data_IF_373359918500
#
_entry.id   IF_373359918500
#
_cell.length_a   1.000
_cell.length_b   1.000
_cell.length_c   1.000
_cell.angle_alpha   90.00
_cell.angle_beta   90.00
_cell.angle_gamma   90.00
#
_symmetry.space_group_name_H-M   'P 1'
#
loop_
_entity.id
_entity.type
_entity.pdbx_description
1 polymer ?
#
# COMPACT_ATOMS: atom_id res chain seq x y z
N UNK A 1 4.79 -12.53 -21.39
CA UNK A 1 5.23 -12.20 -20.10
C UNK A 1 6.53 -11.32 -20.15
N UNK A 2 6.90 -10.34 -19.14
CA UNK A 2 8.07 -9.86 -19.49
C UNK A 2 8.88 -10.70 -18.92
N UNK A 3 10.51 -10.44 -18.98
CA UNK A 3 11.44 -11.33 -18.19
C UNK A 3 11.36 -11.14 -16.81
N UNK A 4 11.55 -12.01 -15.89
CA UNK A 4 11.54 -11.79 -14.79
C UNK A 4 12.82 -10.94 -14.04
N UNK A 5 12.10 -10.26 -13.39
CA UNK A 5 13.21 -9.35 -12.25
C UNK A 5 14.10 -10.10 -11.37
N UNK A 6 14.05 -11.09 -11.07
CA UNK A 6 14.61 -12.07 -10.08
C UNK A 6 13.97 -13.31 -10.10
N UNK A 7 15.02 -14.44 -9.93
CA UNK A 7 14.87 -15.95 -10.08
C UNK A 7 15.72 -16.59 -9.44
N UNK A 8 15.17 -17.65 -8.69
CA UNK A 8 15.59 -18.46 -7.45
C UNK A 8 15.31 -20.02 -7.88
N UNK A 9 16.34 -20.79 -7.66
CA UNK A 9 15.90 -22.18 -7.03
C UNK A 9 16.01 -22.59 -5.63
N UNK A 10 14.85 -22.84 -5.21
CA UNK A 10 14.67 -22.97 -3.49
C UNK A 10 13.66 -23.89 -3.31
N UNK A 11 14.63 -25.12 -2.61
CA UNK A 11 14.06 -26.86 -2.04
C UNK A 11 13.48 -27.20 -3.41
N UNK A 12 14.15 -27.21 -4.55
CA UNK A 12 13.95 -28.20 -5.81
C UNK A 12 12.45 -27.60 -6.61
N UNK A 13 12.32 -26.05 -6.17
CA UNK A 13 11.10 -25.08 -6.72
C UNK A 13 12.20 -24.13 -7.74
N UNK A 14 11.51 -23.26 -8.91
CA UNK A 14 11.91 -22.27 -9.40
C UNK A 14 11.15 -21.14 -9.14
N UNK A 15 11.54 -20.05 -7.95
CA UNK A 15 10.43 -19.05 -8.11
C UNK A 15 10.97 -18.03 -8.45
N UNK A 16 9.88 -17.59 -9.37
CA UNK A 16 10.22 -16.31 -10.47
C UNK A 16 9.60 -15.45 -9.88
N UNK A 17 9.78 -13.64 -9.78
CA UNK A 17 9.41 -12.73 -9.32
C UNK A 17 9.08 -11.77 -10.49
N UNK A 18 8.43 -11.36 -11.11
CA UNK A 18 7.71 -10.26 -12.36
C UNK A 18 7.08 -9.00 -11.35
N UNK A 19 7.32 -7.56 -12.19
CA UNK A 19 6.58 -6.50 -12.31
C UNK A 19 5.06 -6.98 -12.85
N UNK A 20 4.21 -6.71 -11.76
CA UNK A 20 2.42 -6.39 -11.96
C UNK A 20 2.17 -5.71 -12.35
N UNK A 21 1.70 -5.30 -13.90
CA UNK A 21 1.18 -4.17 -14.46
C UNK A 21 -0.22 -3.79 -14.13
N UNK A 22 -0.99 -4.67 -14.01
CA UNK A 22 -2.51 -4.57 -13.64
C UNK A 22 -2.67 -4.28 -12.10
N UNK A 23 -1.69 -4.28 -11.31
CA UNK A 23 -1.82 -3.73 -9.88
C UNK A 23 -3.03 -2.78 -9.67
N UNK A 24 -3.81 -3.13 -8.38
CA UNK A 24 -4.84 -2.71 -8.10
C UNK A 24 -4.16 -1.75 -7.40
N UNK A 25 -4.87 -0.09 -7.45
CA UNK A 25 -4.47 1.25 -6.36
C UNK A 25 -4.55 0.61 -5.14
N UNK A 26 -3.25 1.07 -3.92
CA UNK A 26 -3.61 0.99 -2.59
C UNK A 26 -4.91 1.96 -2.46
N UNK A 27 -5.10 2.77 -3.25
CA UNK A 27 -6.79 3.53 -2.70
C UNK A 27 -7.65 3.21 -2.92
N UNK A 28 -7.83 1.64 -3.72
CA UNK A 28 -8.62 0.94 -3.27
C UNK A 28 -9.16 0.28 -2.31
N UNK A 29 -7.89 -0.19 -1.73
CA UNK A 29 -7.93 -0.71 -0.05
C UNK A 29 -8.44 -0.09 1.03
N UNK A 30 -8.86 -0.95 1.83
CA UNK A 30 -9.65 -0.48 3.25
C UNK A 30 -8.48 0.46 3.93
N UNK A 31 -8.36 2.20 3.84
CA UNK A 31 -7.37 2.76 4.30
C UNK A 31 -8.58 3.12 5.30
N UNK A 32 -7.34 4.18 6.21
CA UNK A 32 -8.05 4.75 7.45
C UNK A 32 -8.45 6.30 7.02
N UNK A 33 -6.69 6.72 5.99
CA UNK A 33 -6.70 7.47 5.58
C UNK A 33 -7.50 8.07 4.32
N UNK A 34 -8.00 9.25 4.02
CA UNK A 34 -8.66 10.06 2.86
C UNK A 34 -7.49 10.86 2.30
N UNK A 35 -6.70 10.68 1.23
CA UNK A 35 -5.65 11.19 0.30
C UNK A 35 -6.54 12.08 -0.37
N UNK A 36 -6.32 13.51 -0.54
CA UNK A 36 -6.50 13.96 -1.34
C UNK A 36 -5.95 15.01 -2.13
N UNK A 37 -5.93 15.72 -3.26
CA UNK A 37 -4.51 16.09 -4.19
C UNK A 37 -5.33 17.33 -5.57
N UNK A 38 -4.51 18.09 -5.22
CA UNK A 38 -4.71 19.14 -6.67
C UNK A 38 -3.44 19.19 -7.35
N UNK A 39 -3.35 18.39 -8.47
CA UNK A 39 -2.51 18.55 -9.73
C UNK A 39 -2.95 17.99 -11.10
N UNK A 40 -2.33 19.31 -11.75
CA UNK A 40 -2.73 19.92 -13.12
C UNK A 40 -2.69 18.29 -14.26
N UNK A 41 -1.42 17.65 -13.75
CA UNK A 41 -0.99 16.51 -14.87
C UNK A 41 -1.78 15.37 -14.32
N UNK A 42 -1.17 14.98 -13.15
CA UNK A 42 -2.11 13.47 -12.59
C UNK A 42 -3.27 13.62 -11.78
N UNK A 43 -4.07 12.12 -11.60
CA UNK A 43 -5.28 12.30 -10.73
C UNK A 43 -4.74 11.47 -9.70
N UNK A 44 -4.20 12.05 -8.84
CA UNK A 44 -3.77 11.43 -7.66
C UNK A 44 -4.47 11.32 -6.00
N UNK A 45 -4.96 10.09 -5.34
CA UNK A 45 -5.46 9.91 -4.29
C UNK A 45 -6.63 9.39 -4.76
N UNK A 46 -7.76 10.00 -3.55
CA UNK A 46 -9.38 9.58 -3.76
C UNK A 46 -9.60 10.68 -4.33
N UNK A 47 -10.98 10.45 -4.99
CA UNK A 47 -11.82 11.75 -5.35
C UNK A 47 -12.85 12.45 -4.77
N UNK A 48 -12.54 13.97 -4.63
CA UNK A 48 -13.11 15.03 -3.81
C UNK A 48 -13.35 15.80 -4.76
N UNK A 49 -14.42 16.89 -3.68
CA UNK A 49 -15.15 18.23 -4.85
C UNK A 49 -14.57 19.67 -4.39
N UNK A 50 -13.64 19.24 -3.37
CA UNK A 50 -13.25 20.55 -3.11
C UNK A 50 -12.52 21.02 -4.19
N UNK A 51 -12.47 22.54 -4.63
CA UNK A 51 -11.94 23.14 -5.37
C UNK A 51 -10.38 23.45 -4.70
N UNK A 52 -9.99 23.87 -3.89
CA UNK A 52 -8.39 24.28 -3.57
C UNK A 52 -8.34 23.55 -2.29
N UNK A 53 -6.80 23.89 -1.95
CA UNK A 53 -6.34 23.46 -1.05
C UNK A 53 -7.12 24.30 0.29
N UNK A 54 -7.24 25.79 0.15
CA UNK A 54 -7.98 26.53 1.55
C UNK A 54 -9.03 25.70 1.50
N UNK A 55 -10.20 25.75 0.51
CA UNK A 55 -11.59 25.39 0.32
C UNK A 55 -11.41 23.80 1.25
N UNK A 56 -10.55 23.37 1.43
CA UNK A 56 -10.78 22.09 2.30
C UNK A 56 -10.18 22.04 3.49
N UNK A 57 -9.40 23.29 3.44
CA UNK A 57 -8.96 23.91 5.18
C UNK A 57 -9.95 24.23 5.86
N UNK A 58 -10.97 24.94 5.17
CA UNK A 58 -12.18 25.93 5.59
C UNK A 58 -13.31 24.72 5.95
N UNK A 59 -13.23 24.23 4.99
CA UNK A 59 -14.25 22.92 5.54
C UNK A 59 -13.72 22.12 6.84
N UNK A 60 -12.85 21.66 6.86
CA UNK A 60 -12.17 21.18 8.26
C UNK A 60 -12.02 21.59 9.15
N UNK A 61 -11.81 23.13 9.01
CA UNK A 61 -11.73 24.16 10.54
C UNK A 61 -13.09 24.34 10.77
N UNK A 62 -14.15 24.36 9.98
CA UNK A 62 -15.43 24.67 10.31
C UNK A 62 -15.29 25.90 10.43
N UNK A 63 -14.62 27.14 9.29
CA UNK A 63 -14.41 28.50 9.00
C UNK A 63 -15.32 28.64 8.22
N UNK A 64 -16.21 29.78 8.07
CA UNK A 64 -17.07 30.95 6.98
C UNK A 64 -15.93 31.12 6.31
N UNK A 65 -16.45 31.48 4.64
CA UNK A 65 -15.39 32.43 3.87
C UNK A 65 -15.01 33.58 4.31
N UNK A 66 -16.34 34.22 5.01
CA UNK A 66 -16.47 35.59 5.47
C UNK A 66 -14.69 36.37 6.66
N UNK A 67 -14.20 34.85 6.96
CA UNK A 67 -13.00 35.25 7.96
C UNK A 67 -11.74 34.82 7.55
N UNK A 68 -11.27 36.05 7.37
CA UNK A 68 -9.71 36.11 6.42
C UNK A 68 -8.87 35.35 7.73
N UNK A 69 -8.12 34.21 7.20
CA UNK A 69 -7.24 33.70 8.41
C UNK A 69 -6.50 32.78 7.13
N UNK A 70 -5.49 33.01 7.75
CA UNK A 70 -3.95 31.95 6.60
C UNK A 70 -4.27 31.33 6.78
N UNK A 71 -3.46 30.50 5.99
CA UNK A 71 -3.89 29.12 5.45
C UNK A 71 -2.89 28.10 6.64
N UNK A 72 -2.08 28.65 7.63
CA UNK A 72 -1.45 28.09 8.74
C UNK A 72 -2.53 28.07 9.68
N UNK A 73 -2.97 29.43 9.76
CA UNK A 73 -4.08 29.24 11.17
C UNK A 73 -5.25 28.48 10.50
N UNK A 74 -5.95 28.12 9.55
CA UNK A 74 -6.67 27.24 9.08
C UNK A 74 -6.41 25.95 9.57
N UNK A 75 -5.20 25.95 8.92
CA UNK A 75 -4.69 24.46 9.09
C UNK A 75 -4.39 23.98 10.97
N UNK A 76 -4.17 25.13 11.83
CA UNK A 76 -3.97 24.56 13.29
C UNK A 76 -5.43 24.62 13.63
N UNK A 77 -6.39 24.79 13.02
CA UNK A 77 -8.12 24.41 13.29
C UNK A 77 -8.36 23.14 12.74
N UNK A 78 -7.80 23.12 11.80
CA UNK A 78 -8.57 21.51 11.66
C UNK A 78 -7.73 20.51 12.07
N UNK A 79 -6.66 20.77 12.26
CA UNK A 79 -5.66 19.80 13.03
C UNK A 79 -6.55 19.43 14.84
N UNK A 80 -7.55 20.09 14.95
CA UNK A 80 -7.96 19.78 16.33
C UNK A 80 -9.17 19.23 16.07
N UNK A 81 -9.95 18.84 14.83
CA UNK A 81 -10.49 18.16 14.29
C UNK A 81 -10.29 16.84 13.73
N UNK A 82 -9.03 17.02 13.26
CA UNK A 82 -8.30 15.79 12.41
C UNK A 82 -6.51 15.86 12.38
N UNK A 83 -6.51 14.52 12.47
CA UNK A 83 -5.19 14.44 12.20
C UNK A 83 -5.23 14.46 10.60
N UNK A 84 -3.88 15.34 10.03
CA UNK A 84 -3.70 15.80 8.70
C UNK A 84 -2.34 15.90 8.62
N UNK A 85 -1.50 15.37 7.87
CA UNK A 85 -0.14 15.12 6.87
C UNK A 85 -0.58 16.00 5.50
N UNK A 86 0.86 16.87 5.05
CA UNK A 86 0.62 17.53 4.01
C UNK A 86 1.22 16.35 3.02
N UNK A 87 1.16 15.94 1.93
CA UNK A 87 1.50 15.28 1.15
C UNK A 87 2.51 16.33 -0.45
N UNK A 88 3.24 15.50 -0.46
CA UNK A 88 4.53 16.26 -1.79
C UNK A 88 4.84 15.03 -2.58
N UNK A 89 4.61 15.77 -4.11
CA UNK A 89 5.33 14.91 -5.00
C UNK A 89 6.55 15.13 -5.35
N UNK A 90 7.06 14.50 -6.23
CA UNK A 90 8.44 14.78 -6.69
C UNK A 90 8.20 14.25 -8.04
N UNK A 91 8.31 15.02 -9.61
CA UNK A 91 8.17 14.46 -10.54
C UNK A 91 9.05 15.08 -11.91
N UNK A 92 10.14 13.82 -12.00
CA UNK A 92 11.32 13.60 -12.72
C UNK A 92 11.48 12.52 -12.72
N UNK A 93 11.56 11.67 -14.14
CA UNK A 93 11.51 10.52 -14.68
C UNK A 93 10.95 9.56 -13.90
N UNK A 94 10.28 9.81 -13.26
CA UNK A 94 9.17 8.75 -12.37
C UNK A 94 8.23 9.61 -11.22
N UNK A 95 7.47 9.16 -10.52
CA UNK A 95 6.81 9.89 -9.52
C UNK A 95 7.67 9.11 -7.99
N UNK A 96 7.82 10.07 -7.02
CA UNK A 96 7.73 9.78 -5.91
C UNK A 96 6.96 10.74 -5.31
N UNK A 97 6.09 10.31 -4.26
CA UNK A 97 4.97 10.66 -2.98
C UNK A 97 5.77 10.68 -1.46
N UNK A 98 5.35 11.80 -0.78
CA UNK A 98 5.72 11.97 0.85
C UNK A 98 4.93 12.83 1.75
N UNK A 99 5.33 12.44 2.80
CA UNK A 99 4.97 13.64 3.99
C UNK A 99 5.67 15.04 4.80
N UNK A 100 7.09 14.54 4.01
CA UNK A 100 8.12 15.92 4.77
C UNK A 100 8.48 16.24 4.10
N UNK A 101 8.11 16.36 2.50
CA UNK A 101 9.01 17.37 1.51
C UNK A 101 10.22 16.75 0.56
N UNK A 102 10.29 17.43 -0.24
CA UNK A 102 11.59 17.18 -1.15
C UNK A 102 12.61 18.35 -1.06
N UNK A 103 13.72 18.48 -1.20
CA UNK A 103 14.55 19.13 -1.48
C UNK A 103 14.88 19.93 -2.51
N UNK A 104 14.75 19.56 -3.61
CA UNK A 104 14.04 20.17 -5.33
C UNK A 104 13.15 21.15 -5.34
N UNK A 105 13.44 21.95 -5.67
CA UNK A 105 12.29 23.33 -5.81
C UNK A 105 11.35 23.18 -6.63
N UNK A 106 12.76 23.01 -8.28
CA UNK A 106 11.78 22.37 -9.44
C UNK A 106 11.02 21.34 -9.92
N UNK A 107 11.06 20.34 -9.39
CA UNK A 107 10.45 19.02 -9.99
C UNK A 107 9.68 18.73 -8.29
N UNK A 108 9.46 19.37 -7.36
CA UNK A 108 8.62 18.88 -6.59
C UNK A 108 7.88 20.06 -6.08
N UNK A 109 6.75 19.89 -5.15
CA UNK A 109 6.02 20.39 -4.29
C UNK A 109 4.74 19.74 -3.10
N UNK A 110 3.79 20.56 -2.82
CA UNK A 110 2.73 20.08 -1.86
C UNK A 110 2.17 19.73 -3.20
N UNK A 111 1.54 18.39 -2.82
CA UNK A 111 0.15 18.22 -3.78
C UNK A 111 -1.04 18.36 -3.27
N UNK A 112 -1.05 17.53 -1.72
CA UNK A 112 -2.41 17.65 -1.45
C UNK A 112 -2.05 17.25 0.18
N UNK A 113 -3.30 16.37 0.98
CA UNK A 113 -3.06 16.48 2.34
C UNK A 113 -3.41 14.94 2.23
N UNK A 114 -3.40 14.00 3.05
CA UNK A 114 -3.79 12.77 3.79
C UNK A 114 -4.45 13.37 5.55
N UNK A 115 -5.63 12.90 5.41
CA UNK A 115 -6.27 13.46 6.33
C UNK A 115 -7.06 11.71 7.09
N UNK A 116 -7.01 12.23 8.52
CA UNK A 116 -8.88 11.02 9.04
C UNK A 116 -9.22 12.16 10.14
N UNK A 117 -10.46 12.34 10.43
CA UNK A 117 -10.95 12.94 11.15
C UNK A 117 -11.22 11.86 12.37
N UNK A 118 -10.97 13.28 13.52
CA UNK A 118 -11.21 12.50 14.80
C UNK A 118 -12.29 11.91 14.86
N UNK A 119 -13.63 12.00 14.37
CA UNK A 119 -14.85 11.35 14.30
C UNK A 119 -14.60 9.32 14.20
N UNK A 120 -13.81 9.48 12.81
CA UNK A 120 -13.29 8.42 12.14
C UNK A 120 -12.66 7.47 12.89
N UNK A 121 -11.33 8.10 13.61
CA UNK A 121 -10.57 7.41 14.52
C UNK A 121 -11.19 6.89 15.85
N UNK A 122 -11.93 7.51 16.10
CA UNK A 122 -13.07 7.05 17.38
C UNK A 122 -14.00 6.14 16.98
N UNK A 123 -14.07 5.68 16.01
CA UNK A 123 -15.25 4.77 15.18
C UNK A 123 -14.17 3.37 15.03
N UNK A 124 -13.13 3.51 14.21
CA UNK A 124 -12.25 3.04 13.76
C UNK A 124 -11.56 1.64 15.21
N UNK A 125 -11.46 3.03 15.79
CA UNK A 125 -10.47 2.37 16.82
C UNK A 125 -11.48 2.00 18.75
N UNK A 126 -13.06 2.00 17.76
CA UNK A 126 -13.81 2.01 19.53
C UNK A 126 -13.45 2.74 20.12
N UNK A 127 -12.76 3.86 20.50
CA UNK A 127 -12.53 4.57 21.45
C UNK A 127 -13.68 6.23 21.81
N UNK A 128 -13.95 6.37 22.73
CA UNK A 128 -14.48 7.55 23.67
C UNK A 128 -13.77 9.49 22.92
N UNK A 129 -12.11 9.14 22.86
CA UNK A 129 -11.34 9.60 23.38
C UNK A 129 -9.89 9.51 22.94
N UNK A 130 -9.64 10.66 21.72
CA UNK A 130 -8.79 10.50 21.17
C UNK A 130 -6.94 10.77 21.60
N UNK A 131 -6.34 9.94 22.48
CA UNK A 131 -5.67 10.03 23.12
C UNK A 131 -4.44 10.67 22.55
N UNK A 132 -3.16 11.17 23.04
CA UNK A 132 -2.03 11.68 22.30
C UNK A 132 -1.28 10.38 21.27
N UNK A 133 -1.18 9.02 22.29
CA UNK A 133 -0.76 8.18 21.70
C UNK A 133 -1.37 7.69 20.30
N UNK A 134 -2.90 7.44 20.42
CA UNK A 134 -3.47 6.96 19.32
C UNK A 134 -3.16 8.19 18.09
N UNK A 135 -3.49 9.39 18.28
CA UNK A 135 -3.08 10.06 17.15
C UNK A 135 -1.44 9.83 16.52
N UNK A 136 -0.43 10.06 17.58
CA UNK A 136 0.77 9.26 16.76
C UNK A 136 0.73 7.90 16.32
N UNK A 137 -0.12 7.13 16.39
CA UNK A 137 -0.44 5.82 15.89
C UNK A 137 -1.57 6.18 14.69
N UNK A 138 -2.63 7.02 14.59
CA UNK A 138 -2.79 7.36 13.21
C UNK A 138 -2.28 8.03 12.13
N UNK A 139 -1.05 8.59 13.00
CA UNK A 139 -0.11 9.82 11.56
C UNK A 139 0.93 8.71 11.20
N UNK A 140 1.21 7.71 11.92
CA UNK A 140 1.40 6.40 11.26
C UNK A 140 1.44 5.43 10.49
N UNK A 141 -0.35 5.50 10.42
CA UNK A 141 -0.88 4.90 9.69
C UNK A 141 -1.27 5.78 8.28
N UNK A 142 -1.16 7.02 8.62
CA UNK A 142 -1.06 7.92 7.06
C UNK A 142 0.16 7.88 6.16
N UNK A 143 1.12 7.61 6.92
CA UNK A 143 2.39 7.62 6.56
C UNK A 143 2.32 6.54 5.60
N UNK A 144 2.45 5.17 6.46
CA UNK A 144 2.17 3.89 5.95
C UNK A 144 1.44 4.04 4.53
N UNK A 145 0.54 4.60 4.62
CA UNK A 145 -0.52 4.89 3.20
C UNK A 145 -0.11 5.51 2.46
N UNK A 146 0.95 6.54 2.15
CA UNK A 146 1.57 6.86 1.30
C UNK A 146 2.53 6.38 1.25
N UNK A 147 3.29 5.81 1.79
CA UNK A 147 4.54 4.68 1.20
C UNK A 147 4.19 3.74 0.92
N UNK A 148 2.93 3.27 0.43
CA UNK A 148 2.35 1.85 -0.15
C UNK A 148 1.98 2.82 -1.78
N UNK A 149 1.33 4.15 -1.53
CA UNK A 149 0.94 4.72 -2.42
C UNK A 149 1.85 5.13 -3.58
N UNK A 150 3.09 5.33 -3.02
CA UNK A 150 4.60 6.22 -3.55
C UNK A 150 5.13 4.62 -4.36
N UNK A 151 4.97 3.74 -3.82
CA UNK A 151 5.73 2.42 -4.14
C UNK A 151 4.74 1.83 -5.25
N UNK A 152 3.58 2.23 -5.43
CA UNK A 152 2.44 1.91 -6.31
C UNK A 152 2.98 3.10 -7.73
N UNK A 153 3.23 4.48 -7.56
CA UNK A 153 2.85 5.42 -8.59
C UNK A 153 4.48 5.07 -9.42
N UNK A 154 5.46 4.64 -8.30
CA UNK A 154 6.75 4.22 -9.24
C UNK A 154 7.01 3.02 -9.56
N UNK A 155 5.88 1.75 -9.90
CA UNK A 155 5.88 0.75 -10.63
C UNK A 155 6.33 -0.32 -9.67
N UNK A 156 6.52 -0.72 -8.06
CA UNK A 156 7.26 -1.26 -7.11
C UNK A 156 5.99 -2.05 -6.81
N UNK A 157 5.34 -2.85 -8.21
CA UNK A 157 4.05 -3.64 -7.71
C UNK A 157 4.66 -4.96 -8.05
N UNK A 158 4.61 -6.43 -7.60
CA UNK A 158 5.20 -7.53 -8.13
C UNK A 158 4.26 -8.65 -7.94
N UNK A 159 4.37 -9.51 -8.58
CA UNK A 159 3.90 -10.72 -8.15
C UNK A 159 4.56 -12.19 -8.25
N UNK A 160 4.93 -13.24 -7.54
CA UNK A 160 5.94 -14.51 -8.16
C UNK A 160 5.20 -15.25 -9.11
N UNK A 161 5.67 -16.65 -9.56
CA UNK A 161 5.27 -17.42 -10.20
C UNK A 161 6.04 -18.95 -9.70
N UNK A 162 6.11 -20.13 -9.43
CA UNK A 162 6.29 -20.94 -8.57
C UNK A 162 6.10 -21.73 -9.48
N UNK A 163 7.58 -22.62 -10.33
CA UNK A 163 7.41 -23.52 -10.92
C UNK A 163 8.66 -24.80 -10.24
N UNK A 164 7.41 -25.71 -10.64
CA UNK A 164 8.08 -27.25 -10.15
C UNK A 164 8.17 -28.58 -11.25
N UNK A 165 9.05 -28.96 -11.92
CA UNK A 165 9.09 -29.60 -13.11
C UNK A 165 8.96 -29.01 -14.35
N UNK A 166 8.73 -27.58 -14.55
CA UNK A 166 8.85 -26.85 -15.69
C UNK A 166 6.69 -26.75 -15.53
N UNK A 167 6.26 -27.23 -14.59
CA UNK A 167 4.74 -26.85 -14.49
C UNK A 167 4.69 -25.67 -13.19
N UNK A 168 3.95 -24.98 -13.58
CA UNK A 168 3.19 -23.97 -12.78
C UNK A 168 2.88 -24.30 -11.44
N UNK A 169 3.40 -23.99 -10.60
CA UNK A 169 2.42 -24.90 -8.71
C UNK A 169 1.45 -24.08 -8.11
N UNK A 170 1.86 -22.54 -8.54
CA UNK A 170 1.32 -21.40 -7.30
C UNK A 170 1.96 -20.11 -8.05
N UNK A 171 0.51 -19.20 -8.22
CA UNK A 171 0.82 -17.82 -8.46
C UNK A 171 0.37 -16.89 -7.49
N UNK A 172 1.09 -15.96 -7.60
CA UNK A 172 0.31 -14.57 -6.23
C UNK A 172 0.86 -12.96 -6.69
N UNK A 173 -0.16 -12.10 -7.24
CA UNK A 173 0.24 -11.03 -7.53
C UNK A 173 -0.40 -9.77 -6.89
N UNK A 174 0.05 -8.26 -6.52
CA UNK A 174 -0.15 -7.53 -6.20
C UNK A 174 0.72 -7.12 -4.69
N UNK A 175 1.83 -8.09 -5.02
CA UNK A 175 2.88 -7.29 -3.83
C UNK A 175 3.31 -6.04 -3.78
N UNK A 176 3.02 -4.64 -3.37
CA UNK A 176 3.01 -3.55 -3.56
C UNK A 176 4.57 -3.25 -2.51
N UNK A 177 5.65 -2.77 -3.09
CA UNK A 177 6.39 -1.89 -2.19
C UNK A 177 8.11 -3.06 -2.75
N UNK A 178 8.81 -3.34 -1.63
CA UNK A 178 10.14 -4.51 -1.74
C UNK A 178 9.54 -5.61 -2.18
N UNK A 179 9.92 -5.99 -3.14
CA UNK A 179 9.82 -7.41 -3.39
C UNK A 179 10.36 -8.29 -2.58
N UNK A 180 12.01 -8.41 -2.41
CA UNK A 180 12.58 -9.35 -1.07
C UNK A 180 11.65 -9.35 0.13
N UNK A 181 11.26 -7.99 0.43
CA UNK A 181 10.76 -8.44 2.13
C UNK A 181 8.92 -9.11 1.88
N UNK A 182 8.59 -8.96 1.14
CA UNK A 182 7.52 -9.08 0.35
C UNK A 182 6.72 -10.06 -0.17
N UNK A 183 6.79 -9.81 -1.41
CA UNK A 183 6.65 -10.70 -2.68
C UNK A 183 7.32 -12.27 -2.31
N UNK A 184 8.79 -12.53 -2.67
CA UNK A 184 9.73 -13.45 -2.33
C UNK A 184 9.78 -14.04 -0.80
N UNK A 185 9.60 -13.34 -0.37
CA UNK A 185 9.08 -14.06 1.16
C UNK A 185 8.27 -14.78 1.28
N UNK A 186 7.16 -14.20 0.87
CA UNK A 186 5.79 -15.27 0.88
C UNK A 186 5.89 -16.02 -0.21
N UNK A 187 6.47 -16.31 -1.21
CA UNK A 187 6.70 -17.60 -2.59
C UNK A 187 7.65 -18.56 -1.72
N UNK A 188 8.84 -17.89 -0.55
CA UNK A 188 9.63 -18.94 0.33
C UNK A 188 8.51 -19.50 1.26
N UNK A 189 7.47 -19.08 1.80
CA UNK A 189 6.83 -19.54 2.85
C UNK A 189 5.98 -20.28 2.38
N UNK A 190 5.58 -20.58 1.21
CA UNK A 190 4.77 -21.43 0.39
C UNK A 190 5.31 -22.62 0.00
N UNK A 191 6.55 -22.49 -0.31
CA UNK A 191 7.35 -23.75 -0.60
C UNK A 191 7.58 -24.43 0.73
N UNK A 192 8.05 -23.80 1.71
CA UNK A 192 8.39 -24.67 2.93
C UNK A 192 7.46 -25.48 3.27
N UNK A 193 5.81 -24.88 3.37
CA UNK A 193 4.98 -25.55 3.83
C UNK A 193 4.53 -26.42 2.35
N UNK A 194 4.42 -26.31 1.37
CA UNK A 194 4.49 -27.68 0.21
C UNK A 194 5.52 -28.40 1.04
N UNK A 195 6.49 -28.16 0.96
CA UNK A 195 7.50 -29.44 1.27
C UNK A 195 7.63 -29.89 2.89
N UNK A 196 6.67 -29.17 3.86
CA UNK A 196 6.94 -30.14 5.11
C UNK A 196 5.50 -30.98 4.88
N UNK A 197 4.26 -30.60 3.71
CA UNK A 197 3.61 -31.48 3.72
C UNK A 197 3.84 -32.53 2.92
N UNK A 198 4.45 -32.70 2.10
CA UNK A 198 5.77 -33.64 1.81
C UNK A 198 6.04 -34.92 2.92
N UNK A 199 6.97 -34.23 3.70
CA UNK A 199 7.67 -34.90 4.92
C UNK A 199 6.23 -35.66 5.43
N UNK A 200 5.24 -35.08 5.75
CA UNK A 200 4.36 -35.88 6.54
C UNK A 200 3.31 -36.21 6.23
N UNK A 201 3.19 -36.72 4.51
CA UNK A 201 2.60 -37.70 3.69
C UNK A 201 2.65 -39.34 4.67
N UNK A 202 2.01 -39.81 4.71
CA UNK A 202 1.55 -40.88 5.45
C UNK A 202 2.43 -41.86 4.56
N UNK A 203 3.32 -43.40 4.75
CA UNK A 203 3.79 -44.18 3.83
C UNK A 203 3.07 -44.97 3.52
N UNK A 204 1.80 -44.53 3.23
CA UNK A 204 0.38 -45.59 3.18
C UNK A 204 -0.20 -45.50 1.04
N UNK A 205 0.46 -45.67 0.17
CA UNK A 205 0.17 -46.31 -1.14
C UNK A 205 1.08 -47.23 -1.86
N UNK A 206 1.95 -48.01 -1.08
CA UNK A 206 2.50 -48.96 -1.74
C UNK A 206 2.23 -50.17 -1.33
N UNK A 207 1.58 -50.97 -1.43
CA UNK A 207 1.47 -52.64 -0.91
C UNK A 207 -0.13 -53.29 -1.05
N UNK A 208 -0.09 -54.27 -2.49
CA UNK A 208 -0.99 -54.83 -2.24
C UNK A 208 -1.88 -55.08 -3.68
N UNK A 209 -1.12 -55.57 -4.56
CA UNK A 209 -1.30 -56.35 -5.78
C UNK A 209 -2.73 -57.21 -5.76
N UNK A 210 -4.03 -57.10 -6.49
CA UNK A 210 -4.66 -57.82 -6.76
C UNK A 210 -4.80 -59.18 -7.47
N UNK A 211 -5.02 -60.53 -6.58
CA UNK A 211 -4.68 -61.71 -7.26
C UNK A 211 -5.81 -61.61 -8.65
N UNK A 212 -5.39 -62.33 -9.55
CA UNK A 212 -5.51 -62.97 -10.88
C UNK A 212 -6.39 -64.18 -10.72
N UNK A 213 -7.94 -64.10 -11.45
CA UNK A 213 -8.73 -64.75 -11.28
C UNK A 213 -8.52 -66.46 -11.71
N UNK A 214 -8.98 -67.51 -11.32
CA UNK A 214 -8.74 -68.68 -11.81
C UNK A 214 -9.88 -69.22 -12.67
#
# INVERSE_FOLDING_TARGET
MHDPVYVETYKGHVIKIYHDPDAESPREWSNLGTLICWHRRYRLGDSHSFDSPEAFLRELADVSDQHDLSMEHLRDRAERKAILLPVFLYDHSGLAMNTIGFHCPWDSGQVGYVYVTLEAVRTEFGVKRVTKALRERAEDILRAEIVSYDAYLGGRVYGYVIEQDGEEIDACWGFVGDYETSCLSEARAFVDHLTLRELHRPADAEQGASPSPS
#
